data_IF_129323235844
#
_entry.id   IF_129323235844
#
_cell.length_a   1.000
_cell.length_b   1.000
_cell.length_c   1.000
_cell.angle_alpha   90.00
_cell.angle_beta   90.00
_cell.angle_gamma   90.00
#
_symmetry.space_group_name_H-M   'P 1'
#
loop_
_entity.id
_entity.type
_entity.pdbx_description
1 polymer ?
#
# COMPACT_ATOMS: atom_id res chain seq x y z
N UNK A 1 4.75 14.00 2.53
CA UNK A 1 5.05 14.12 3.75
C UNK A 1 3.69 13.02 4.04
N UNK A 2 3.50 11.41 4.20
CA UNK A 2 2.34 11.22 4.59
C UNK A 2 2.08 10.46 6.22
N UNK A 3 1.37 11.22 6.88
CA UNK A 3 1.09 10.48 8.26
C UNK A 3 0.99 9.04 8.25
N UNK A 4 1.47 8.79 9.70
CA UNK A 4 1.75 6.70 10.08
C UNK A 4 0.49 6.81 10.18
N UNK A 5 -0.06 5.93 9.95
CA UNK A 5 -2.05 5.30 10.27
C UNK A 5 -2.74 5.84 9.21
N UNK A 6 -2.58 6.71 8.35
CA UNK A 6 -3.27 7.10 7.10
C UNK A 6 -2.85 5.77 6.05
N UNK A 7 -5.03 5.62 5.45
CA UNK A 7 -5.41 5.28 4.87
C UNK A 7 -4.63 5.88 3.07
N UNK A 8 -3.58 4.81 2.37
CA UNK A 8 -3.27 5.29 1.05
C UNK A 8 -4.05 4.32 0.32
N UNK A 9 -3.35 5.13 -1.31
CA UNK A 9 -3.78 3.77 -2.24
C UNK A 9 -2.85 3.71 -3.06
N UNK A 10 -2.29 2.79 -3.81
CA UNK A 10 -1.42 2.77 -4.80
C UNK A 10 -1.73 3.47 -5.95
N UNK A 11 -0.30 3.76 -6.53
CA UNK A 11 -0.63 4.22 -7.53
C UNK A 11 -0.14 3.73 -8.83
N UNK A 12 0.65 2.54 -8.55
CA UNK A 12 0.97 1.72 -9.82
C UNK A 12 0.72 0.22 -9.64
N UNK A 13 0.81 -0.42 -10.36
CA UNK A 13 1.13 -2.11 -9.87
C UNK A 13 2.28 -2.63 -8.97
N UNK A 14 2.16 -3.32 -8.64
CA UNK A 14 3.17 -4.76 -7.80
C UNK A 14 2.77 -5.67 -7.84
N UNK A 15 3.47 -6.56 -9.25
CA UNK A 15 3.04 -7.62 -9.61
C UNK A 15 3.32 -8.86 -8.65
N UNK A 16 4.79 -8.77 -7.92
CA UNK A 16 5.27 -9.58 -7.31
C UNK A 16 4.47 -9.51 -5.61
N UNK A 17 3.42 -8.74 -5.59
CA UNK A 17 2.69 -8.94 -4.49
C UNK A 17 1.46 -8.76 -4.72
N UNK A 18 0.94 -9.32 -5.62
CA UNK A 18 -0.59 -9.25 -6.51
C UNK A 18 -0.93 -7.92 -6.54
N UNK A 19 -0.68 -6.92 -5.96
CA UNK A 19 -1.48 -5.11 -5.92
C UNK A 19 -1.28 -4.86 -7.15
N UNK A 20 -2.54 -4.19 -6.94
CA UNK A 20 -3.45 -3.28 -8.32
C UNK A 20 -2.67 -1.81 -7.52
N UNK A 21 -2.76 -1.38 -8.83
CA UNK A 21 -3.41 0.51 -8.66
C UNK A 21 -3.80 0.53 -8.28
N UNK A 22 -5.04 1.70 -7.02
CA UNK A 22 -5.99 1.59 -6.52
C UNK A 22 -6.05 0.68 -5.11
N UNK A 23 -5.23 -0.29 -4.95
CA UNK A 23 -5.73 -1.15 -3.27
C UNK A 23 -5.60 0.11 -2.42
N UNK A 24 -5.87 -0.53 -1.51
CA UNK A 24 -5.80 0.42 -0.38
C UNK A 24 -5.17 -0.14 0.97
N UNK A 25 -4.19 0.58 1.16
CA UNK A 25 -2.99 0.39 2.27
C UNK A 25 -3.06 1.20 3.56
N UNK A 26 -2.76 1.01 4.64
CA UNK A 26 -2.32 1.63 5.70
C UNK A 26 -0.93 1.67 6.16
N UNK A 27 -0.47 2.92 5.69
CA UNK A 27 1.20 3.50 6.19
C UNK A 27 1.41 3.17 7.67
N UNK A 28 1.97 2.49 7.93
CA UNK A 28 2.72 1.65 9.54
C UNK A 28 4.26 2.19 9.79
N UNK A 29 5.05 2.53 8.88
CA UNK A 29 6.26 2.93 9.24
C UNK A 29 7.38 3.43 8.01
N UNK A 30 7.96 3.97 7.85
CA UNK A 30 9.51 4.27 7.09
C UNK A 30 10.56 4.07 7.24
N UNK A 31 11.20 3.26 6.06
CA UNK A 31 12.46 2.42 6.14
C UNK A 31 13.38 3.48 5.07
N UNK A 32 14.77 3.72 5.34
CA UNK A 32 15.80 4.29 4.97
C UNK A 32 16.05 3.23 3.51
N UNK A 33 16.54 3.75 2.75
CA UNK A 33 16.98 2.91 1.49
C UNK A 33 18.66 2.58 1.96
N UNK A 34 18.86 1.37 1.62
CA UNK A 34 20.02 0.73 2.05
C UNK A 34 21.52 1.64 1.29
N UNK A 35 21.01 1.96 -0.02
CA UNK A 35 21.85 2.65 -1.00
C UNK A 35 21.68 4.14 -1.01
N UNK A 36 20.69 5.73 -0.23
CA UNK A 36 20.06 6.65 -0.85
C UNK A 36 19.65 6.61 -1.54
N UNK A 37 18.83 5.72 -1.80
CA UNK A 37 17.70 5.69 -2.84
C UNK A 37 16.67 6.55 -2.47
N UNK A 38 15.30 6.33 -2.74
CA UNK A 38 13.76 6.71 -2.03
C UNK A 38 13.39 5.65 -1.09
N UNK A 39 13.36 6.78 -0.19
CA UNK A 39 12.37 5.86 0.93
C UNK A 39 11.57 5.36 1.21
N UNK A 40 11.08 4.03 1.72
CA UNK A 40 10.23 3.19 1.23
C UNK A 40 9.27 3.51 2.31
N UNK A 41 7.87 3.55 1.98
CA UNK A 41 6.80 3.01 3.36
C UNK A 41 6.50 1.89 3.36
N UNK A 42 6.20 1.15 4.86
CA UNK A 42 6.12 -0.22 5.21
C UNK A 42 4.16 0.14 4.79
N UNK A 43 3.67 -1.14 4.50
CA UNK A 43 2.25 -0.36 4.16
C UNK A 43 1.70 -2.23 4.68
N UNK A 44 0.41 -1.79 5.45
CA UNK A 44 0.04 -3.04 5.58
C UNK A 44 -1.53 -3.07 4.97
N UNK A 45 -2.03 -4.19 4.30
CA UNK A 45 -3.07 -4.24 3.37
C UNK A 45 -4.03 -4.96 4.35
N UNK A 46 -5.15 -4.60 4.67
CA UNK A 46 -6.20 -4.84 5.32
C UNK A 46 -7.41 -5.83 4.17
N UNK A 47 -7.72 -6.48 4.69
CA UNK A 47 -8.95 -7.52 3.90
C UNK A 47 -10.21 -6.38 3.95
N UNK A 48 -11.30 -6.54 3.17
CA UNK A 48 -12.51 -6.19 3.28
C UNK A 48 -13.05 -6.76 4.50
N UNK A 49 -12.61 -7.17 5.36
CA UNK A 49 -13.51 -7.59 7.04
C UNK A 49 -12.42 -6.82 7.86
N UNK A 50 -10.93 -6.26 7.58
CA UNK A 50 -10.82 -5.41 8.42
C UNK A 50 -9.68 -6.28 8.96
N UNK A 51 -9.21 -7.98 8.52
CA UNK A 51 -8.07 -8.30 9.18
C UNK A 51 -6.49 -8.28 8.35
N UNK A 52 -5.57 -8.14 8.68
CA UNK A 52 -4.59 -7.90 8.32
C UNK A 52 -4.12 -9.39 7.05
N UNK A 53 -3.81 -8.92 6.26
CA UNK A 53 -3.42 -9.93 5.35
C UNK A 53 -1.89 -9.92 4.74
N UNK A 54 -1.14 -8.77 4.38
CA UNK A 54 0.04 -8.44 4.18
C UNK A 54 0.56 -7.58 4.58
N UNK A 55 2.21 -7.43 4.82
CA UNK A 55 3.04 -6.12 4.81
C UNK A 55 3.70 -5.88 4.04
N UNK A 56 3.90 -4.56 2.94
CA UNK A 56 5.04 -4.79 2.33
C UNK A 56 5.76 -3.50 2.20
N UNK A 57 6.88 -3.18 1.42
CA UNK A 57 7.81 -2.07 1.47
C UNK A 57 7.66 -1.70 -0.36
N UNK A 58 7.19 -0.30 -0.10
CA UNK A 58 6.40 0.38 -1.48
C UNK A 58 7.55 1.45 -1.70
N UNK A 59 8.08 2.15 -2.49
CA UNK A 59 8.63 3.74 -2.68
C UNK A 59 7.27 4.72 -2.58
N UNK A 60 7.73 6.06 -1.75
CA UNK A 60 7.28 6.55 -0.91
C UNK A 60 6.42 7.25 -2.44
N UNK A 61 6.88 7.57 -3.75
CA UNK A 61 6.60 7.74 -4.69
C UNK A 61 5.28 6.93 -5.55
N UNK A 62 4.95 5.95 -4.95
CA UNK A 62 4.10 4.88 -5.39
C UNK A 62 2.48 5.02 -4.55
N UNK A 63 2.78 5.43 -3.41
CA UNK A 63 1.37 6.00 -2.82
C UNK A 63 0.82 7.20 -2.85
N UNK A 64 -0.23 7.57 -2.81
CA UNK A 64 -1.23 8.70 -3.01
C UNK A 64 -2.44 8.69 -1.97
N UNK A 65 -2.60 10.23 -1.69
CA UNK A 65 -3.74 10.47 -0.57
C UNK A 65 -5.16 9.75 -1.34
N UNK A 66 -5.81 8.72 -0.26
CA UNK A 66 -7.36 9.08 -0.83
C UNK A 66 -8.29 10.44 -0.73
N UNK A 67 -9.04 9.99 -2.03
CA UNK A 67 -10.20 11.57 -1.85
C UNK A 67 -11.37 11.22 -1.08
N UNK A 68 -11.72 11.84 -1.32
CA UNK A 68 -13.41 12.00 -1.44
C UNK A 68 -14.53 11.38 -2.30
N UNK A 69 -13.76 11.56 -3.45
CA UNK A 69 -14.81 11.15 -4.67
C UNK A 69 -14.49 9.51 -5.29
N UNK A 70 -13.63 8.59 -4.85
CA UNK A 70 -13.53 7.17 -4.62
C UNK A 70 -14.09 6.57 -4.00
N UNK A 71 -14.21 5.45 -4.50
CA UNK A 71 -15.51 4.13 -4.24
C UNK A 71 -14.38 2.92 -3.76
N UNK A 72 -14.33 3.03 -2.29
CA UNK A 72 -14.00 1.20 -2.20
C UNK A 72 -14.47 0.31 -3.20
N UNK A 73 -13.82 -0.96 -3.44
CA UNK A 73 -14.15 -1.88 -3.92
C UNK A 73 -13.59 -3.57 -3.74
N UNK A 74 -14.31 -4.09 -3.65
CA UNK A 74 -13.81 -5.57 -3.04
C UNK A 74 -12.92 -6.34 -4.42
N UNK A 75 -12.12 -6.60 -4.17
CA UNK A 75 -11.11 -7.46 -4.89
C UNK A 75 -10.77 -8.96 -4.27
N UNK A 76 -10.43 -10.05 -4.84
CA UNK A 76 -9.54 -11.23 -4.26
C UNK A 76 -8.20 -10.54 -4.25
N UNK A 77 -7.46 -10.97 -3.30
CA UNK A 77 -5.82 -10.97 -3.71
C UNK A 77 -5.27 -12.30 -4.09
N UNK A 78 -4.91 -12.54 -4.90
CA UNK A 78 -4.66 -14.00 -5.78
C UNK A 78 -3.44 -14.35 -4.55
N UNK A 79 -3.45 -15.12 -4.27
CA UNK A 79 -2.36 -16.22 -3.61
C UNK A 79 -1.26 -16.49 -4.43
N UNK A 80 -0.31 -16.53 -4.01
CA UNK A 80 1.21 -16.76 -5.16
C UNK A 80 1.12 -18.62 -4.97
N UNK A 81 0.78 -18.96 -5.98
CA UNK A 81 0.81 -20.38 -6.01
C UNK A 81 2.21 -20.75 -5.72
#
# INVERSE_FOLDING_TARGET
>A
MFDLYQRVSLNCDFPEHHLKKGDVATLIDYVPHPGNGEEGGVLEIFSATGESIAVVIVPISAIKPLRNDEILSVRILAEVC
#
